data_IF_100567264344
#
_entry.id   IF_100567264344
#
_cell.length_a   1.000
_cell.length_b   1.000
_cell.length_c   1.000
_cell.angle_alpha   90.00
_cell.angle_beta   90.00
_cell.angle_gamma   90.00
#
_symmetry.space_group_name_H-M   'P 1'
#
loop_
_entity.id
_entity.type
_entity.pdbx_description
1 polymer ?
#
# COMPACT_ATOMS: atom_id res chain seq x y z
N UNK A 1 -15.27 -44.54 -36.61
CA UNK A 1 -15.51 -44.79 -35.04
C UNK A 1 -14.81 -43.14 -34.31
N UNK A 2 -15.38 -42.54 -34.21
CA UNK A 2 -14.95 -41.52 -32.80
C UNK A 2 -13.65 -40.97 -32.90
N UNK A 3 -13.19 -39.78 -32.45
CA UNK A 3 -12.37 -38.87 -31.39
C UNK A 3 -10.97 -39.35 -31.26
N UNK A 4 -10.42 -38.49 -30.74
CA UNK A 4 -10.12 -37.45 -30.14
C UNK A 4 -8.60 -36.74 -30.09
N UNK A 5 -8.02 -35.62 -30.48
CA UNK A 5 -7.05 -35.09 -29.73
C UNK A 5 -5.46 -35.30 -29.23
N UNK A 6 -4.82 -33.55 -29.28
CA UNK A 6 -3.29 -33.81 -28.63
C UNK A 6 -2.29 -34.08 -29.32
N UNK A 7 -1.82 -33.17 -30.36
CA UNK A 7 -0.17 -32.51 -29.91
C UNK A 7 0.19 -31.84 -28.84
N UNK A 8 0.93 -33.45 -28.31
CA UNK A 8 2.37 -32.45 -27.15
C UNK A 8 3.28 -33.98 -27.74
N UNK A 9 4.37 -33.06 -27.21
CA UNK A 9 5.70 -33.79 -27.36
C UNK A 9 6.51 -33.65 -28.09
N UNK A 10 7.44 -32.57 -28.39
CA UNK A 10 8.81 -32.13 -28.58
C UNK A 10 9.38 -30.81 -28.05
N UNK A 11 9.55 -31.29 -27.20
CA UNK A 11 11.23 -30.50 -26.50
C UNK A 11 11.35 -31.09 -25.31
N UNK A 12 11.49 -32.04 -25.50
CA UNK A 12 12.59 -33.20 -23.93
C UNK A 12 13.92 -33.76 -24.79
N UNK A 13 15.00 -33.54 -24.42
CA UNK A 13 16.10 -33.35 -24.23
C UNK A 13 17.34 -31.72 -24.50
N UNK A 14 17.03 -30.98 -24.02
CA UNK A 14 18.02 -30.41 -23.45
C UNK A 14 18.03 -30.32 -21.62
N UNK A 15 19.84 -30.59 -21.04
CA UNK A 15 19.40 -30.71 -19.79
C UNK A 15 19.46 -31.66 -18.97
N UNK A 16 20.20 -32.99 -19.32
CA UNK A 16 20.39 -33.78 -18.35
C UNK A 16 22.13 -33.09 -18.33
N UNK A 17 22.63 -33.43 -16.58
CA UNK A 17 23.80 -33.28 -16.22
C UNK A 17 24.63 -32.39 -16.14
N UNK A 18 24.99 -31.56 -14.64
CA UNK A 18 25.77 -30.93 -13.78
C UNK A 18 24.89 -31.31 -12.32
N UNK A 19 25.26 -32.11 -11.55
CA UNK A 19 25.00 -32.32 -10.62
C UNK A 19 26.35 -31.50 -9.60
N UNK A 20 26.27 -30.38 -9.41
CA UNK A 20 26.65 -29.30 -8.89
C UNK A 20 26.46 -29.66 -6.97
N UNK A 21 27.59 -30.17 -6.18
CA UNK A 21 26.59 -30.00 -4.87
C UNK A 21 26.88 -28.28 -4.14
N UNK A 22 25.95 -27.86 -4.61
CA UNK A 22 25.31 -26.41 -3.87
C UNK A 22 25.92 -26.38 -2.51
N UNK A 23 26.32 -25.10 -2.31
CA UNK A 23 26.64 -24.91 -0.81
C UNK A 23 25.59 -24.85 -0.19
N UNK A 24 25.73 -24.78 1.42
CA UNK A 24 24.33 -25.40 2.01
C UNK A 24 23.79 -23.27 2.12
N UNK A 25 24.41 -22.51 1.95
CA UNK A 25 24.63 -21.03 1.72
C UNK A 25 23.34 -20.69 1.03
N UNK A 26 24.22 -21.19 -0.58
CA UNK A 26 22.88 -21.23 -1.60
C UNK A 26 21.51 -22.08 -1.59
N UNK A 27 21.30 -22.99 -1.10
CA UNK A 27 19.90 -23.90 -0.95
C UNK A 27 19.05 -23.01 0.35
N UNK A 28 19.65 -22.16 1.03
CA UNK A 28 19.10 -21.38 2.57
C UNK A 28 18.51 -20.21 1.52
N UNK A 29 19.65 -19.35 0.15
CA UNK A 29 19.30 -18.20 -0.16
C UNK A 29 17.96 -18.60 -1.01
N UNK A 30 18.30 -19.42 -1.97
CA UNK A 30 16.83 -20.05 -2.99
C UNK A 30 15.71 -20.00 -2.02
N UNK A 31 15.42 -20.13 -0.81
CA UNK A 31 14.49 -20.13 0.10
C UNK A 31 13.75 -19.52 0.59
N UNK A 32 14.74 -17.93 0.65
CA UNK A 32 13.95 -17.06 1.32
C UNK A 32 13.82 -16.01 0.02
N UNK A 33 14.14 -16.69 -1.31
CA UNK A 33 13.90 -15.19 -2.15
C UNK A 33 12.38 -16.10 -2.76
N UNK A 34 11.93 -17.08 -2.61
CA UNK A 34 10.71 -17.65 -2.89
C UNK A 34 9.60 -16.98 -1.73
N UNK A 35 10.28 -17.15 -0.41
CA UNK A 35 9.18 -16.92 0.67
C UNK A 35 8.48 -15.23 0.43
N UNK A 36 9.57 -14.16 0.37
CA UNK A 36 9.48 -12.56 0.19
C UNK A 36 8.73 -12.24 -0.71
N UNK A 37 8.64 -12.99 -1.98
CA UNK A 37 7.64 -12.84 -3.20
C UNK A 37 6.18 -13.35 -2.93
N UNK A 38 5.91 -14.06 -1.69
CA UNK A 38 4.33 -14.28 -1.21
C UNK A 38 4.39 -13.17 -0.88
N UNK A 39 4.91 -12.14 0.04
CA UNK A 39 4.00 -11.41 1.27
C UNK A 39 3.86 -10.03 0.86
N UNK A 40 3.86 -10.04 -0.79
CA UNK A 40 3.08 -8.72 -1.62
C UNK A 40 1.66 -8.28 -1.29
N UNK A 41 1.25 -9.92 -1.27
CA UNK A 41 -0.95 -9.71 -0.53
C UNK A 41 -0.59 -9.79 1.13
N UNK A 42 -1.47 -8.61 1.58
CA UNK A 42 -1.29 -9.19 3.18
C UNK A 42 -2.69 -9.64 3.80
N UNK A 43 -3.64 -10.17 2.74
CA UNK A 43 -4.90 -10.91 2.72
C UNK A 43 -4.03 -12.31 3.21
N UNK A 44 -2.89 -12.85 2.80
CA UNK A 44 -2.74 -13.77 2.83
C UNK A 44 -1.42 -14.42 4.28
N UNK A 45 -1.65 -13.13 5.49
CA UNK A 45 -0.57 -13.55 7.00
C UNK A 45 -1.64 -14.17 7.79
N UNK A 46 -1.78 -15.28 8.09
CA UNK A 46 -2.61 -16.31 8.63
C UNK A 46 -1.67 -16.58 9.85
N UNK A 47 -2.44 -16.76 10.97
CA UNK A 47 -1.65 -17.12 11.94
C UNK A 47 -0.37 -18.43 11.52
N UNK A 48 -0.78 -19.11 10.85
CA UNK A 48 0.44 -19.83 9.98
C UNK A 48 1.78 -19.03 9.39
N UNK A 49 0.99 -18.24 9.40
CA UNK A 49 2.40 -17.12 7.89
C UNK A 49 3.08 -15.95 9.54
N UNK A 50 2.38 -15.76 10.29
CA UNK A 50 2.89 -15.15 11.37
C UNK A 50 4.33 -15.69 12.11
N UNK A 51 3.78 -17.04 12.33
CA UNK A 51 4.40 -17.82 13.28
C UNK A 51 5.90 -18.40 11.74
N UNK A 52 6.18 -18.41 10.90
CA UNK A 52 7.11 -18.27 9.47
C UNK A 52 7.61 -16.94 9.26
N UNK A 53 6.68 -15.81 9.33
CA UNK A 53 7.90 -14.37 9.19
C UNK A 53 8.52 -14.60 10.14
N UNK A 54 8.01 -14.75 11.65
CA UNK A 54 8.92 -14.34 13.16
C UNK A 54 10.04 -15.64 12.94
N UNK A 55 10.28 -17.08 12.59
CA UNK A 55 10.81 -17.69 12.45
C UNK A 55 12.48 -17.15 11.59
N UNK A 56 11.62 -16.88 10.13
CA UNK A 56 12.47 -16.27 9.29
C UNK A 56 13.56 -15.09 9.49
N UNK A 57 12.40 -13.67 10.52
CA UNK A 57 13.25 -12.67 11.00
C UNK A 57 14.51 -13.37 12.09
N UNK A 58 13.60 -14.23 12.87
CA UNK A 58 14.96 -14.28 13.54
C UNK A 58 16.02 -15.33 13.70
N UNK A 59 15.92 -15.69 12.29
CA UNK A 59 17.21 -16.39 11.23
C UNK A 59 18.16 -15.47 11.09
N UNK A 60 17.43 -13.98 10.52
CA UNK A 60 18.23 -12.53 9.30
C UNK A 60 18.92 -11.36 10.31
N UNK A 61 18.15 -11.06 10.97
CA UNK A 61 18.16 -10.68 12.20
C UNK A 61 19.92 -10.06 12.72
N UNK A 62 19.96 -11.40 13.18
CA UNK A 62 21.51 -11.30 13.57
C UNK A 62 22.64 -11.26 12.41
N UNK A 63 22.26 -12.07 10.94
CA UNK A 63 23.19 -12.01 10.36
C UNK A 63 22.81 -10.20 10.10
N UNK A 64 21.71 -9.60 9.25
CA UNK A 64 21.94 -7.96 9.26
C UNK A 64 22.86 -7.73 10.23
N UNK A 65 22.82 -7.94 11.49
CA UNK A 65 23.16 -6.59 12.29
C UNK A 65 24.90 -7.07 12.20
N UNK A 66 25.19 -8.45 11.57
CA UNK A 66 26.57 -8.51 11.92
C UNK A 66 27.22 -7.65 10.76
N UNK A 67 26.71 -7.90 9.37
CA UNK A 67 27.24 -7.39 8.45
C UNK A 67 26.76 -5.59 8.65
N UNK A 68 26.42 -5.18 9.20
CA UNK A 68 25.57 -3.63 9.50
C UNK A 68 27.17 -3.20 10.60
N UNK A 69 27.81 -3.96 11.50
CA UNK A 69 28.73 -4.31 12.31
C UNK A 69 30.26 -4.57 11.77
N UNK A 70 30.22 -5.25 10.75
CA UNK A 70 31.39 -5.79 9.88
C UNK A 70 31.55 -4.66 8.71
N UNK A 71 30.74 -3.84 8.40
CA UNK A 71 30.91 -2.77 7.28
C UNK A 71 31.39 -1.46 8.25
N UNK A 72 31.11 -0.95 9.19
CA UNK A 72 31.44 -0.28 9.91
C UNK A 72 33.31 -0.12 10.34
N UNK A 73 33.68 -1.68 10.80
CA UNK A 73 35.12 -1.85 11.21
C UNK A 73 35.72 -2.06 10.05
N UNK A 74 35.17 -2.15 8.89
CA UNK A 74 36.36 -2.26 7.36
C UNK A 74 37.50 -3.93 6.98
N UNK A 75 36.77 -4.95 7.91
CA UNK A 75 36.96 -5.81 8.25
C UNK A 75 36.95 -7.47 7.81
N UNK A 76 35.56 -6.94 7.41
CA UNK A 76 35.06 -8.45 6.81
C UNK A 76 34.66 -8.00 4.86
N UNK A 77 35.33 -9.49 4.29
CA UNK A 77 34.63 -9.52 3.07
C UNK A 77 33.21 -9.27 3.11
N UNK A 78 32.56 -8.12 1.93
CA UNK A 78 31.16 -7.89 1.52
C UNK A 78 30.66 -9.50 1.11
N UNK A 79 29.54 -9.96 1.73
CA UNK A 79 29.34 -10.90 0.57
C UNK A 79 28.73 -10.47 -0.62
N UNK A 80 28.86 -11.54 -1.38
CA UNK A 80 28.57 -10.95 -2.53
C UNK A 80 26.88 -10.84 -2.98
N UNK A 81 25.96 -11.53 -2.36
CA UNK A 81 24.36 -11.25 -2.23
C UNK A 81 24.41 -10.57 -1.09
N UNK A 82 24.80 -9.56 -0.51
CA UNK A 82 24.47 -8.26 0.57
C UNK A 82 22.55 -7.84 -0.40
N UNK A 83 23.08 -7.52 -0.92
CA UNK A 83 21.66 -6.70 -1.74
C UNK A 83 20.14 -7.25 -1.64
N UNK A 84 20.60 -8.19 -1.44
CA UNK A 84 19.86 -9.52 -1.97
C UNK A 84 18.89 -9.96 -0.13
N UNK A 85 20.02 -10.03 0.75
CA UNK A 85 19.56 -9.85 2.03
C UNK A 85 18.72 -8.69 2.87
N UNK A 86 19.53 -7.73 2.26
CA UNK A 86 18.64 -6.61 2.41
C UNK A 86 17.45 -6.44 2.27
N UNK A 87 17.23 -6.43 0.86
CA UNK A 87 15.83 -6.88 -0.08
C UNK A 87 14.80 -7.79 1.09
N UNK A 88 15.39 -8.82 1.24
CA UNK A 88 14.19 -10.03 1.80
C UNK A 88 13.51 -9.62 3.52
N UNK A 89 15.24 -9.03 4.04
CA UNK A 89 14.97 -8.52 5.07
C UNK A 89 13.94 -7.23 5.40
N UNK A 90 14.19 -5.83 4.62
CA UNK A 90 13.15 -5.38 4.39
C UNK A 90 11.59 -5.75 3.92
N UNK A 91 11.44 -6.51 2.86
CA UNK A 91 10.51 -7.30 2.92
C UNK A 91 9.52 -7.69 3.86
N UNK A 92 10.33 -8.76 4.80
CA UNK A 92 9.37 -9.60 5.91
C UNK A 92 9.20 -8.74 7.14
N UNK A 93 9.52 -7.38 7.61
CA UNK A 93 9.64 -6.71 8.51
C UNK A 93 8.83 -5.67 7.78
N UNK A 94 8.47 -5.33 6.74
CA UNK A 94 7.42 -4.87 6.40
C UNK A 94 6.19 -5.43 6.12
N UNK A 95 5.95 -6.67 6.08
CA UNK A 95 4.78 -7.33 6.05
C UNK A 95 4.71 -7.79 7.18
N UNK A 96 5.76 -7.77 8.52
CA UNK A 96 4.90 -8.29 9.36
C UNK A 96 4.54 -7.05 10.49
N UNK A 97 5.33 -5.26 9.76
CA UNK A 97 4.47 -4.68 10.49
C UNK A 97 3.11 -4.42 10.29
N UNK A 98 2.94 -4.61 8.76
CA UNK A 98 1.49 -4.43 8.31
C UNK A 98 0.72 -4.97 9.15
N UNK A 99 1.38 -6.65 9.06
CA UNK A 99 0.31 -7.53 10.20
C UNK A 99 -0.08 -7.21 11.78
N UNK A 100 1.15 -6.68 11.90
CA UNK A 100 1.10 -5.97 13.58
C UNK A 100 -0.19 -4.91 13.62
N UNK A 101 0.06 -3.95 12.87
CA UNK A 101 -1.11 -3.19 13.11
C UNK A 101 -2.78 -4.07 13.08
N UNK A 102 -2.48 -4.68 11.72
CA UNK A 102 -3.71 -4.97 11.52
C UNK A 102 -4.54 -6.30 12.77
N UNK A 103 -2.95 -6.62 13.37
CA UNK A 103 -3.67 -7.23 15.00
C UNK A 103 -3.72 -6.45 16.02
N UNK A 104 -3.77 -5.09 15.55
CA UNK A 104 -3.55 -4.22 16.78
C UNK A 104 -2.48 -3.65 17.72
N UNK A 105 -1.49 -4.04 17.47
CA UNK A 105 -0.15 -3.91 18.05
C UNK A 105 1.04 -3.10 17.09
N UNK A 106 0.07 -1.49 17.09
CA UNK A 106 0.54 -0.78 16.74
C UNK A 106 2.19 -0.50 17.49
N UNK A 107 2.61 -0.31 18.47
CA UNK A 107 3.78 -0.02 19.44
C UNK A 107 4.87 -1.08 18.72
N UNK A 108 4.33 -2.30 18.37
CA UNK A 108 5.19 -3.15 18.25
C UNK A 108 5.60 -3.40 16.28
N UNK A 109 4.73 -2.68 15.57
CA UNK A 109 4.81 -2.33 14.32
C UNK A 109 5.61 -1.55 14.32
N UNK A 110 5.77 -0.33 14.30
CA UNK A 110 6.74 0.58 14.89
C UNK A 110 7.80 0.42 14.23
N UNK A 111 8.81 -0.49 15.57
CA UNK A 111 9.63 -1.11 15.42
C UNK A 111 10.10 -1.93 13.96
N UNK A 112 9.04 -3.00 13.61
CA UNK A 112 9.88 -3.55 12.44
C UNK A 112 9.42 -2.77 11.00
N UNK A 113 8.62 -1.79 11.21
CA UNK A 113 8.35 -0.82 10.08
C UNK A 113 9.64 0.09 9.91
N UNK A 114 10.42 0.52 10.72
CA UNK A 114 11.79 0.84 11.19
C UNK A 114 12.86 0.37 10.23
N UNK A 115 12.80 -0.97 11.00
CA UNK A 115 13.67 -2.07 10.47
C UNK A 115 13.89 -2.42 9.27
N UNK A 116 12.46 -2.07 8.27
CA UNK A 116 12.50 -1.89 6.92
C UNK A 116 13.11 -0.56 5.60
N UNK A 117 12.11 0.13 7.01
CA UNK A 117 12.87 1.53 6.05
C UNK A 117 14.48 1.68 6.28
N UNK A 118 15.13 1.25 7.19
CA UNK A 118 16.71 1.69 7.40
C UNK A 118 17.32 0.59 6.49
N UNK A 119 16.79 -0.25 5.72
CA UNK A 119 17.47 -1.58 5.14
C UNK A 119 16.60 -1.16 3.64
N UNK A 120 15.97 -0.51 3.29
CA UNK A 120 15.89 0.17 1.93
C UNK A 120 16.42 1.23 1.14
N UNK A 121 16.81 1.99 2.38
CA UNK A 121 17.61 3.46 2.86
C UNK A 121 18.73 2.85 2.26
N UNK A 122 19.36 2.16 3.00
CA UNK A 122 20.58 1.87 2.91
C UNK A 122 21.18 1.43 1.40
N UNK A 123 20.03 0.44 0.90
CA UNK A 123 19.97 -0.37 -0.19
C UNK A 123 19.83 0.56 -1.19
N UNK A 124 19.26 2.06 -1.11
CA UNK A 124 19.09 2.83 -2.10
C UNK A 124 19.99 3.78 -2.32
N UNK A 125 20.78 4.09 -0.88
CA UNK A 125 22.14 4.83 -0.72
C UNK A 125 23.12 4.26 -1.82
N UNK A 126 23.33 3.13 -1.99
CA UNK A 126 23.95 2.06 -3.08
C UNK A 126 23.74 2.29 -4.11
N UNK A 127 22.48 1.98 -4.63
CA UNK A 127 21.83 1.79 -6.16
C UNK A 127 20.45 2.90 -6.19
N UNK A 128 21.21 4.29 -6.13
CA UNK A 128 19.61 5.55 -6.32
C UNK A 128 18.89 5.39 -7.39
N UNK A 129 18.61 4.84 -8.35
CA UNK A 129 18.15 4.59 -9.61
C UNK A 129 17.47 3.13 -10.03
N UNK A 130 18.06 2.12 -9.05
CA UNK A 130 17.15 0.86 -9.23
C UNK A 130 15.97 1.23 -9.02
N UNK A 131 14.90 0.74 -10.15
CA UNK A 131 13.55 0.89 -10.37
C UNK A 131 12.77 -0.41 -9.65
N UNK A 132 13.40 -1.09 -9.51
CA UNK A 132 12.77 -2.35 -8.44
C UNK A 132 12.47 -1.98 -7.33
N UNK A 133 13.71 -0.95 -6.66
CA UNK A 133 14.10 -1.14 -5.32
C UNK A 133 13.23 0.11 -5.11
N UNK A 134 13.32 1.22 -6.23
CA UNK A 134 12.22 2.82 -6.00
C UNK A 134 10.55 2.11 -5.53
N UNK A 135 10.44 0.90 -6.75
CA UNK A 135 9.03 0.58 -6.74
C UNK A 135 8.96 0.19 -5.35
N UNK A 136 9.46 -0.92 -4.45
CA UNK A 136 9.48 -1.51 -3.65
C UNK A 136 9.13 -0.84 -2.31
N UNK A 137 9.75 0.47 -2.52
CA UNK A 137 9.92 1.57 -1.40
C UNK A 137 8.55 1.99 -1.19
N UNK A 138 8.28 2.57 -2.75
CA UNK A 138 6.66 3.26 -2.86
C UNK A 138 5.68 2.04 -2.27
N UNK A 139 5.99 0.95 -2.29
CA UNK A 139 5.03 -0.02 -2.53
C UNK A 139 4.74 0.20 -0.69
N UNK A 140 5.95 0.12 -0.04
CA UNK A 140 6.18 -0.29 1.55
C UNK A 140 5.57 0.47 2.05
N UNK A 141 5.80 2.06 1.99
CA UNK A 141 5.06 3.36 2.23
C UNK A 141 3.62 2.92 2.16
N UNK A 142 3.34 2.85 0.63
CA UNK A 142 1.36 2.94 0.48
C UNK A 142 0.72 1.50 1.05
N UNK A 143 1.50 0.56 1.79
CA UNK A 143 0.44 -0.02 2.31
C UNK A 143 0.51 0.08 3.46
N UNK A 144 1.73 -0.08 4.05
CA UNK A 144 1.98 0.66 6.15
C UNK A 144 1.43 2.24 5.87
N UNK A 145 0.52 2.85 5.36
CA UNK A 145 -0.32 3.72 4.82
C UNK A 145 -1.89 2.93 5.22
N UNK A 146 -2.30 1.77 5.04
CA UNK A 146 -3.64 1.63 4.95
C UNK A 146 -3.92 1.12 6.37
N UNK A 147 -3.26 0.92 7.22
CA UNK A 147 -4.13 0.52 8.69
C UNK A 147 -4.19 2.26 9.36
N UNK A 148 -3.79 3.05 8.76
CA UNK A 148 -3.76 4.66 9.31
C UNK A 148 -5.63 4.94 8.59
N UNK A 149 -6.27 4.29 7.59
CA UNK A 149 -7.52 5.09 7.35
C UNK A 149 -8.91 5.53 8.18
N UNK A 150 -8.19 6.19 9.54
CA UNK A 150 -8.97 6.04 10.26
C UNK A 150 -8.76 7.47 10.60
N UNK A 151 -9.84 8.29 11.43
CA UNK A 151 -9.64 9.88 11.45
C UNK A 151 -9.27 10.19 12.60
N UNK A 152 -8.34 9.19 13.38
CA UNK A 152 -7.54 9.45 14.35
C UNK A 152 -5.87 9.53 13.92
N UNK A 153 -5.76 8.97 12.98
CA UNK A 153 -4.55 8.86 12.31
C UNK A 153 -4.34 9.13 10.59
N UNK A 154 -4.71 9.86 10.34
CA UNK A 154 -4.72 10.19 9.07
C UNK A 154 -3.64 11.68 9.02
N UNK A 155 -2.64 11.94 9.91
CA UNK A 155 -1.56 12.61 9.79
C UNK A 155 -0.72 11.79 8.85
N UNK A 156 -0.53 10.65 9.76
CA UNK A 156 0.19 8.78 9.44
C UNK A 156 0.16 9.04 8.41
N UNK A 157 -1.06 8.46 8.02
CA UNK A 157 -1.75 8.12 6.53
C UNK A 157 -0.39 9.20 5.15
N UNK A 158 -0.96 9.93 5.41
CA UNK A 158 -0.64 10.98 4.46
C UNK A 158 0.71 11.27 4.42
N UNK A 159 1.55 11.05 5.66
CA UNK A 159 2.89 11.36 5.45
C UNK A 159 3.50 10.32 4.99
N UNK A 160 2.61 8.96 4.79
CA UNK A 160 3.47 7.69 4.86
C UNK A 160 3.19 7.70 2.90
N UNK A 161 2.19 8.25 2.71
CA UNK A 161 1.71 8.66 1.48
C UNK A 161 2.51 9.71 0.48
N UNK A 162 3.08 10.32 1.13
CA UNK A 162 3.70 11.29 0.57
C UNK A 162 5.64 10.80 0.57
N UNK A 163 5.32 10.24 1.31
CA UNK A 163 7.28 9.53 1.02
C UNK A 163 6.72 8.30 -0.26
N UNK A 164 5.92 7.60 -0.64
CA UNK A 164 5.35 6.53 -1.29
C UNK A 164 5.36 7.17 -2.60
N UNK A 165 4.63 8.56 -2.43
CA UNK A 165 4.74 9.48 -3.57
C UNK A 165 6.04 9.89 -4.00
N UNK A 166 7.14 10.55 -3.59
CA UNK A 166 8.23 10.86 -3.81
C UNK A 166 9.07 9.45 -4.88
N UNK A 167 8.89 8.59 -4.10
CA UNK A 167 10.18 7.23 -5.15
C UNK A 167 8.89 6.55 -6.28
N UNK A 168 7.59 7.20 -6.14
CA UNK A 168 7.25 6.56 -7.19
C UNK A 168 7.49 7.54 -8.64
N UNK A 169 7.12 8.86 -7.69
CA UNK A 169 7.30 9.66 -9.10
C UNK A 169 8.81 9.64 -9.59
N UNK A 170 9.23 9.84 -8.76
CA UNK A 170 11.23 9.20 -9.02
C UNK A 170 11.01 8.26 -10.41
N UNK A 171 10.24 6.91 -9.94
CA UNK A 171 10.41 5.87 -10.81
C UNK A 171 10.08 6.28 -12.37
N UNK A 172 8.77 6.87 -12.09
CA UNK A 172 8.04 7.21 -13.24
C UNK A 172 8.72 8.25 -14.43
N UNK A 173 9.85 8.88 -13.49
CA UNK A 173 10.41 10.07 -14.41
C UNK A 173 11.63 9.22 -15.07
N UNK A 174 12.38 8.39 -14.22
CA UNK A 174 13.45 7.78 -14.96
C UNK A 174 12.63 6.65 -16.02
N UNK A 175 11.45 6.33 -16.16
CA UNK A 175 10.72 4.85 -16.83
C UNK A 175 9.77 5.51 -17.33
N UNK A 176 9.70 6.69 -18.14
CA UNK A 176 8.47 7.06 -18.80
C UNK A 176 7.65 6.27 -19.49
N UNK A 177 8.03 5.52 -19.94
CA UNK A 177 7.36 4.52 -20.87
C UNK A 177 7.06 3.11 -20.37
N UNK A 178 6.94 3.02 -18.51
CA UNK A 178 7.07 2.07 -18.16
C UNK A 178 5.12 1.82 -17.95
N UNK A 179 4.37 1.14 -18.55
CA UNK A 179 2.68 1.14 -17.50
C UNK A 179 2.96 0.93 -16.63
N UNK A 180 3.04 0.17 -16.03
CA UNK A 180 3.00 -0.46 -14.86
C UNK A 180 3.50 0.83 -13.52
N UNK A 181 4.68 1.40 -13.71
CA UNK A 181 5.19 2.44 -12.90
C UNK A 181 4.53 3.79 -12.93
N UNK A 182 3.74 3.94 -13.88
CA UNK A 182 3.13 4.86 -14.27
C UNK A 182 1.68 4.72 -13.71
N UNK A 183 0.93 3.10 -13.41
CA UNK A 183 -0.32 3.46 -13.01
C UNK A 183 0.32 3.21 -11.58
N UNK A 184 1.22 2.71 -10.93
CA UNK A 184 1.17 2.64 -9.48
C UNK A 184 1.45 4.14 -9.19
N UNK A 185 2.14 4.86 -9.78
CA UNK A 185 2.11 6.69 -9.05
C UNK A 185 1.10 6.99 -9.15
N UNK A 186 0.03 6.81 -10.42
CA UNK A 186 -1.26 7.10 -9.94
C UNK A 186 -2.00 6.64 -9.03
N UNK A 187 -2.11 5.35 -8.62
CA UNK A 187 -2.43 4.56 -7.73
C UNK A 187 -2.17 5.40 -6.19
N UNK A 188 -0.80 5.54 -6.12
CA UNK A 188 -0.49 6.51 -4.78
C UNK A 188 -1.08 7.92 -4.59
N UNK A 189 -0.83 8.79 -5.77
CA UNK A 189 -1.79 10.07 -5.98
C UNK A 189 -3.31 10.14 -5.42
N UNK A 190 -3.95 8.87 -5.63
CA UNK A 190 -5.44 8.59 -5.49
C UNK A 190 -5.69 8.51 -4.24
N UNK A 191 -4.82 7.68 -3.67
CA UNK A 191 -4.95 6.90 -2.14
C UNK A 191 -4.16 8.91 -1.23
N UNK A 192 -3.37 9.17 -2.20
CA UNK A 192 -3.28 10.22 -1.13
C UNK A 192 -4.42 11.49 -1.29
N UNK A 193 -4.93 12.05 -2.34
CA UNK A 193 -6.19 12.71 -2.40
C UNK A 193 -7.56 12.00 -1.65
N UNK A 194 -7.20 10.46 -0.88
CA UNK A 194 -8.84 10.18 0.29
C UNK A 194 -8.07 10.49 1.00
N UNK A 195 -7.10 10.06 1.18
CA UNK A 195 -6.22 10.98 3.11
C UNK A 195 -6.32 11.95 3.17
N UNK A 196 -6.15 13.28 1.71
CA UNK A 196 -6.02 14.22 2.32
C UNK A 196 -7.77 14.80 2.31
N UNK A 197 -8.54 14.19 1.92
CA UNK A 197 -10.30 14.60 1.88
C UNK A 197 -10.69 14.21 3.59
N UNK A 198 -10.23 12.97 4.25
CA UNK A 198 -10.66 12.47 5.36
C UNK A 198 -10.31 13.42 6.30
N UNK A 199 -8.98 14.38 5.76
CA UNK A 199 -8.63 15.19 7.02
C UNK A 199 -9.39 16.57 6.90
N UNK A 200 -10.25 16.39 6.12
CA UNK A 200 -11.26 18.00 6.25
C UNK A 200 -10.16 19.52 5.74
N UNK A 201 -8.94 19.01 5.58
CA UNK A 201 -7.69 20.29 5.26
C UNK A 201 -7.07 19.98 4.41
N UNK A 202 -6.47 21.43 3.67
CA UNK A 202 -5.83 20.98 2.17
C UNK A 202 -6.48 20.81 1.29
N UNK A 203 -7.39 22.08 0.93
CA UNK A 203 -8.59 21.93 -0.22
C UNK A 203 -7.53 22.02 -1.74
N UNK A 204 -6.59 23.31 -1.48
CA UNK A 204 -5.42 23.23 -2.54
C UNK A 204 -4.42 21.93 -2.71
N UNK A 205 -3.95 21.17 -2.21
CA UNK A 205 -3.10 20.12 -2.47
C UNK A 205 -3.95 19.13 -3.13
N UNK A 206 -5.51 19.14 -2.58
CA UNK A 206 -6.36 18.20 -3.73
C UNK A 206 -7.06 18.49 -4.64
N UNK A 207 -6.96 20.01 -4.82
CA UNK A 207 -7.36 20.59 -6.45
C UNK A 207 -5.77 20.22 -7.23
N UNK A 208 -4.88 20.50 -6.48
CA UNK A 208 -3.72 20.17 -7.18
C UNK A 208 -3.67 18.68 -7.79
N UNK A 209 -3.75 17.55 -7.31
CA UNK A 209 -3.77 16.49 -7.25
C UNK A 209 -4.68 16.18 -8.45
N UNK A 210 -6.25 15.84 -8.15
CA UNK A 210 -7.16 16.10 -9.06
C UNK A 210 -7.25 16.56 -10.38
N UNK A 211 -6.22 17.65 -10.53
CA UNK A 211 -5.76 18.23 -11.76
C UNK A 211 -4.61 17.68 -12.29
N UNK A 212 -3.80 17.38 -11.77
CA UNK A 212 -2.67 16.12 -11.85
C UNK A 212 -3.71 14.75 -12.38
N UNK A 213 -4.40 14.01 -12.06
CA UNK A 213 -5.02 12.58 -12.04
C UNK A 213 -6.23 12.60 -13.12
N UNK A 214 -6.62 13.82 -13.20
CA UNK A 214 -7.84 14.40 -14.40
C UNK A 214 -7.73 13.60 -16.13
N UNK A 215 -6.31 13.75 -16.53
CA UNK A 215 -6.09 13.47 -17.69
C UNK A 215 -6.19 11.86 -17.63
N UNK A 216 -5.21 11.09 -17.02
CA UNK A 216 -5.42 9.35 -16.50
C UNK A 216 -6.96 8.94 -16.27
N UNK A 217 -7.64 10.09 -15.83
CA UNK A 217 -9.20 9.59 -15.48
C UNK A 217 -10.04 9.20 -16.75
N UNK A 218 -9.79 9.99 -17.63
CA UNK A 218 -10.20 10.30 -19.11
C UNK A 218 -9.43 8.97 -19.74
N UNK A 219 -8.32 8.95 -20.16
CA UNK A 219 -7.78 7.60 -20.68
C UNK A 219 -8.41 6.49 -20.00
N UNK A 220 -8.67 5.90 -19.03
CA UNK A 220 -9.18 5.01 -18.29
C UNK A 220 -10.46 4.80 -18.87
N UNK A 221 -11.27 6.24 -19.14
CA UNK A 221 -12.64 5.90 -19.43
C UNK A 221 -12.82 5.51 -20.60
N UNK A 222 -12.10 6.05 -21.61
CA UNK A 222 -11.73 5.50 -22.97
C UNK A 222 -11.27 4.20 -22.95
N UNK A 223 -10.16 3.56 -22.46
CA UNK A 223 -9.65 2.24 -22.52
C UNK A 223 -9.98 0.96 -21.49
N UNK A 224 -11.34 0.66 -21.35
CA UNK A 224 -12.00 -0.09 -20.49
C UNK A 224 -10.82 -1.56 -19.73
N UNK A 225 -10.27 -1.70 -20.73
CA UNK A 225 -9.13 -3.09 -20.73
C UNK A 225 -8.04 -2.71 -19.82
N UNK A 226 -7.59 -1.49 -19.71
CA UNK A 226 -6.41 -1.03 -18.72
C UNK A 226 -6.52 -1.29 -17.37
N UNK A 227 -5.67 -2.40 -17.24
CA UNK A 227 -5.18 -2.88 -16.12
C UNK A 227 -4.83 -2.03 -14.78
N UNK A 228 -5.57 -1.35 -13.88
CA UNK A 228 -6.20 -0.71 -13.29
C UNK A 228 -7.02 -1.19 -11.98
N UNK A 229 -6.43 -1.05 -10.87
CA UNK A 229 -7.66 -1.37 -9.56
C UNK A 229 -9.04 -0.48 -9.25
N UNK A 230 -9.85 -1.46 -9.30
CA UNK A 230 -11.20 -0.96 -9.61
C UNK A 230 -11.40 0.36 -8.49
N UNK A 231 -11.15 0.37 -7.20
CA UNK A 231 -11.19 1.23 -5.87
C UNK A 231 -10.32 2.21 -6.45
N UNK A 232 -9.49 2.09 -6.68
CA UNK A 232 -8.59 3.35 -7.09
C UNK A 232 -8.82 4.37 -8.85
N UNK A 233 -9.55 3.77 -9.27
CA UNK A 233 -10.58 4.41 -10.56
C UNK A 233 -11.73 4.87 -9.78
N UNK A 234 -12.37 4.31 -8.70
CA UNK A 234 -13.28 4.83 -8.26
C UNK A 234 -13.18 5.92 -7.67
N UNK A 235 -12.01 6.14 -6.55
CA UNK A 235 -11.39 6.92 -6.04
C UNK A 235 -11.24 8.41 -6.60
N UNK A 236 -10.53 8.57 -7.82
CA UNK A 236 -10.18 9.70 -9.42
C UNK A 236 -11.76 10.01 -9.55
N UNK A 237 -13.33 8.98 -10.24
CA UNK A 237 -14.52 9.38 -10.13
C UNK A 237 -15.17 9.90 -9.39
N UNK A 238 -14.87 9.67 -7.84
CA UNK A 238 -15.78 10.32 -6.94
C UNK A 238 -15.19 11.62 -6.77
N UNK A 239 -13.78 11.93 -6.65
CA UNK A 239 -13.14 13.15 -6.32
C UNK A 239 -13.25 14.36 -7.49
N UNK A 240 -13.12 13.69 -8.74
CA UNK A 240 -13.35 14.38 -9.91
C UNK A 240 -14.75 15.13 -9.93
N UNK A 241 -15.83 14.02 -9.58
CA UNK A 241 -17.32 14.63 -9.35
C UNK A 241 -17.33 15.78 -8.42
N UNK A 242 -16.74 15.57 -7.25
CA UNK A 242 -16.99 16.29 -5.41
C UNK A 242 -16.37 17.65 -6.67
N UNK A 243 -15.04 17.33 -7.17
CA UNK A 243 -14.51 18.89 -8.11
C UNK A 243 -15.18 20.14 -9.02
N UNK A 244 -15.96 19.28 -9.69
CA UNK A 244 -17.01 19.27 -10.56
C UNK A 244 -17.67 20.02 -10.02
N UNK A 245 -18.72 19.62 -8.73
CA UNK A 245 -19.67 20.31 -8.12
C UNK A 245 -19.22 21.32 -7.34
N UNK A 246 -18.00 21.43 -6.39
CA UNK A 246 -17.44 22.57 -6.26
C UNK A 246 -16.99 23.74 -7.20
N UNK A 247 -16.57 23.64 -8.14
CA UNK A 247 -16.24 24.73 -9.05
C UNK A 247 -17.19 25.05 -10.24
N UNK A 248 -17.61 23.96 -10.51
CA UNK A 248 -18.59 24.02 -11.75
C UNK A 248 -20.15 23.20 -11.76
N UNK A 249 -20.75 23.46 -10.97
CA UNK A 249 -21.77 22.27 -10.57
C UNK A 249 -23.06 22.08 -12.05
N UNK A 250 -22.99 22.90 -13.05
CA UNK A 250 -23.49 22.42 -14.18
C UNK A 250 -22.68 21.32 -14.97
N UNK A 251 -22.14 21.37 -14.84
CA UNK A 251 -20.74 20.34 -15.86
C UNK A 251 -20.93 18.98 -14.85
N UNK A 252 -20.47 19.08 -13.95
CA UNK A 252 -20.90 17.66 -12.53
C UNK A 252 -21.88 16.96 -13.06
N UNK A 253 -23.39 17.60 -13.11
CA UNK A 253 -24.24 16.58 -13.52
C UNK A 253 -24.52 16.31 -14.91
N UNK A 254 -24.14 17.01 -15.57
CA UNK A 254 -23.70 16.57 -17.31
C UNK A 254 -22.62 15.78 -17.23
N UNK A 255 -21.46 15.63 -16.92
CA UNK A 255 -20.80 14.57 -16.49
C UNK A 255 -20.50 13.48 -16.31
N UNK A 256 -20.97 13.58 -15.10
CA UNK A 256 -21.45 11.92 -14.48
C UNK A 256 -22.57 11.07 -15.47
N UNK A 257 -23.75 11.76 -15.69
CA UNK A 257 -25.03 11.44 -16.64
C UNK A 257 -24.04 11.06 -17.86
N UNK A 258 -23.12 11.46 -18.44
CA UNK A 258 -22.51 11.31 -20.23
C UNK A 258 -21.83 9.91 -19.77
N UNK A 259 -20.79 9.73 -18.41
CA UNK A 259 -19.83 9.25 -18.32
C UNK A 259 -20.15 7.78 -17.38
N UNK A 260 -21.34 7.50 -17.29
CA UNK A 260 -22.23 6.44 -16.55
C UNK A 260 -21.77 5.36 -16.43
N UNK A 261 -21.93 5.36 -18.35
CA UNK A 261 -21.92 3.63 -18.58
C UNK A 261 -20.23 3.12 -19.05
N UNK A 262 -19.75 4.18 -18.92
CA UNK A 262 -17.96 4.16 -19.02
C UNK A 262 -17.55 3.52 -17.46
N UNK A 263 -17.98 4.25 -16.58
CA UNK A 263 -17.70 4.22 -15.32
C UNK A 263 -18.45 2.55 -14.69
N UNK A 264 -19.37 2.57 -15.03
CA UNK A 264 -19.80 1.58 -14.41
C UNK A 264 -18.88 -0.11 -15.53
N UNK A 265 -18.77 0.20 -17.17
CA UNK A 265 -18.01 -0.77 -17.71
C UNK A 265 -16.34 -1.07 -16.80
N UNK A 266 -15.64 -0.18 -16.56
CA UNK A 266 -14.57 -0.16 -16.28
C UNK A 266 -14.57 -0.61 -14.62
N UNK A 267 -15.70 -0.54 -14.33
CA UNK A 267 -15.38 -0.66 -12.39
C UNK A 267 -15.56 -2.43 -12.36
N UNK A 268 -16.92 -2.95 -13.20
CA UNK A 268 -17.23 -3.77 -12.98
C UNK A 268 -16.51 -4.87 -13.95
N UNK A 269 -15.40 -4.50 -14.80
CA UNK A 269 -14.59 -5.61 -15.52
C UNK A 269 -13.45 -5.53 -14.69
N UNK A 270 -12.86 -4.70 -13.86
CA UNK A 270 -11.94 -5.19 -12.62
C UNK A 270 -12.71 -5.23 -11.54
N UNK A 271 -13.70 -5.27 -11.11
CA UNK A 271 -14.20 -5.61 -9.46
C UNK A 271 -13.36 -7.42 -8.87
N UNK A 272 -13.10 -7.14 -8.25
CA UNK A 272 -12.73 -8.59 -8.02
C UNK A 272 -14.28 -8.92 -6.95
N UNK A 273 -14.61 -10.59 -7.38
CA UNK A 273 -15.66 -10.75 -5.71
C UNK A 273 -15.85 -10.86 -4.94
N UNK A 274 -16.55 -9.88 -3.89
CA UNK A 274 -17.06 -10.45 -2.56
C UNK A 274 -15.94 -9.86 -1.50
N UNK A 275 -14.88 -8.78 -2.33
CA UNK A 275 -14.07 -8.36 -0.57
C UNK A 275 -14.87 -7.30 0.28
N UNK A 276 -14.80 -7.09 1.21
CA UNK A 276 -15.23 -5.87 2.70
C UNK A 276 -15.07 -4.32 1.47
N UNK A 277 -13.96 -4.64 1.21
CA UNK A 277 -13.37 -3.07 0.60
C UNK A 277 -14.31 -2.83 -0.71
N UNK A 278 -14.63 -4.02 -1.36
CA UNK A 278 -14.80 -3.69 -2.73
C UNK A 278 -16.80 -3.16 -2.66
N UNK A 279 -17.47 -3.93 -1.36
CA UNK A 279 -18.72 -3.56 -0.82
C UNK A 279 -18.87 -2.36 -1.05
N UNK A 280 -17.94 -2.05 0.03
CA UNK A 280 -18.06 -0.34 0.33
C UNK A 280 -17.66 0.69 -1.14
N UNK A 281 -16.61 0.26 -1.84
CA UNK A 281 -16.91 0.62 -2.57
C UNK A 281 -17.50 0.91 -3.67
N UNK A 282 -18.42 -0.66 -4.42
CA UNK A 282 -19.72 -0.76 -4.88
C UNK A 282 -20.98 0.05 -4.03
N UNK A 283 -21.09 0.23 -3.10
CA UNK A 283 -22.31 1.14 -2.12
C UNK A 283 -22.19 2.59 -2.35
N UNK A 284 -20.72 3.15 -2.66
CA UNK A 284 -20.53 4.38 -2.66
C UNK A 284 -20.99 4.72 -4.07
N UNK A 285 -20.30 4.30 -5.22
CA UNK A 285 -20.21 3.67 -6.60
C UNK A 285 -21.80 3.72 -7.00
N UNK A 286 -22.52 2.84 -6.64
CA UNK A 286 -24.05 3.33 -6.50
C UNK A 286 -25.13 4.48 -6.28
N UNK A 287 -24.14 4.63 -5.09
CA UNK A 287 -24.92 6.08 -4.03
C UNK A 287 -24.52 7.87 -5.20
N UNK A 288 -23.12 7.71 -5.61
CA UNK A 288 -23.31 8.80 -6.39
C UNK A 288 -23.41 8.45 -7.85
N UNK A 289 -24.25 7.67 -8.32
CA UNK A 289 -24.72 7.20 -9.41
C UNK A 289 -26.31 7.28 -9.43
N UNK A 290 -26.66 7.81 -8.20
CA UNK A 290 -28.23 7.97 -7.59
C UNK A 290 -29.21 6.69 -7.71
N UNK A 291 -28.43 5.38 -7.35
CA UNK A 291 -28.97 4.34 -7.45
C UNK A 291 -29.17 3.87 -5.85
N UNK A 292 -29.79 4.22 -5.16
CA UNK A 292 -30.15 4.04 -3.50
C UNK A 292 -30.21 2.48 -3.37
N UNK A 293 -31.07 2.11 -4.23
CA UNK A 293 -30.94 0.74 -3.72
C UNK A 293 -29.94 -0.31 -4.01
N UNK A 294 -29.73 -0.17 -5.14
CA UNK A 294 -28.48 -0.61 -5.66
C UNK A 294 -27.09 -0.38 -3.95
N UNK A 295 -27.14 0.82 -3.85
CA UNK A 295 -26.32 1.41 -3.01
C UNK A 295 -26.61 0.69 -1.49
N UNK A 296 -27.95 0.17 -0.88
CA UNK A 296 -28.25 -0.33 -0.02
C UNK A 296 -27.79 -1.93 0.02
N UNK A 297 -27.68 -2.56 -1.16
CA UNK A 297 -27.77 -3.68 -1.32
C UNK A 297 -26.17 -4.20 -1.09
N UNK A 298 -25.31 -3.36 -1.46
CA UNK A 298 -23.81 -3.70 -1.23
C UNK A 298 -24.28 -3.03 0.23
N UNK A 299 -24.18 -2.52 0.82
CA UNK A 299 -24.21 -2.18 1.92
C UNK A 299 -24.52 -3.16 3.09
N UNK A 300 -25.60 -3.92 2.76
CA UNK A 300 -26.10 -5.06 3.57
C UNK A 300 -25.17 -6.04 3.46
N UNK A 301 -24.44 -6.18 2.51
CA UNK A 301 -23.35 -7.59 2.31
C UNK A 301 -22.04 -6.90 3.64
N UNK A 302 -21.72 -5.98 4.19
CA UNK A 302 -20.93 -5.40 4.75
C UNK A 302 -20.68 -6.40 6.66
N UNK A 303 -19.44 -6.54 6.71
CA UNK A 303 -19.35 -7.46 7.53
C UNK A 303 -18.64 -6.76 8.59
N UNK A 304 -19.34 -6.69 10.32
CA UNK A 304 -17.76 -6.09 11.11
C UNK A 304 -16.34 -7.44 11.34
N UNK A 305 -16.20 -8.33 10.98
CA UNK A 305 -15.53 -9.33 11.08
C UNK A 305 -14.46 -9.43 10.12
N UNK A 306 -14.48 -8.31 9.03
CA UNK A 306 -13.94 -8.69 7.80
C UNK A 306 -12.58 -8.00 8.04
N UNK A 307 -11.61 -7.84 7.75
CA UNK A 307 -10.51 -6.46 7.64
C UNK A 307 -10.88 -5.69 6.51
N UNK A 308 -10.64 -4.17 6.65
CA UNK A 308 -11.58 -2.92 6.47
C UNK A 308 -12.87 -2.55 6.38
N UNK A 309 -13.73 -3.21 7.35
CA UNK A 309 -14.99 -3.23 8.47
C UNK A 309 -14.99 -1.80 8.06
N UNK A 310 -16.42 -1.37 8.08
CA UNK A 310 -16.98 -0.02 7.53
C UNK A 310 -17.51 0.58 8.80
N UNK A 311 -17.48 1.36 9.32
CA UNK A 311 -17.94 1.65 10.89
C UNK A 311 -19.01 2.57 10.27
N UNK A 312 -20.15 2.29 11.78
CA UNK A 312 -21.15 3.08 11.92
C UNK A 312 -20.97 4.90 11.54
N UNK A 313 -19.81 5.11 11.75
CA UNK A 313 -19.26 6.28 11.79
C UNK A 313 -19.09 6.64 9.91
N UNK A 314 -18.19 5.64 9.92
CA UNK A 314 -17.86 5.77 8.05
C UNK A 314 -18.62 6.10 7.35
N UNK A 315 -20.14 5.25 7.85
CA UNK A 315 -21.27 5.36 6.78
C UNK A 315 -21.99 6.85 7.14
N UNK A 316 -22.31 7.53 8.61
CA UNK A 316 -22.37 8.60 8.41
C UNK A 316 -21.29 9.84 8.00
N UNK A 317 -20.23 9.72 8.00
CA UNK A 317 -19.31 10.91 7.48
C UNK A 317 -19.14 10.30 5.63
N UNK A 318 -19.88 9.47 5.24
CA UNK A 318 -19.84 9.48 3.88
C UNK A 318 -21.09 10.15 3.40
N UNK A 319 -20.73 11.42 2.61
CA UNK A 319 -21.17 12.59 2.19
C UNK A 319 -22.59 11.74 1.00
N UNK A 320 -21.73 10.90 0.56
CA UNK A 320 -22.64 9.97 -0.95
C UNK A 320 -23.78 9.18 -0.88
N UNK A 321 -23.92 8.90 0.88
CA UNK A 321 -25.17 8.36 1.38
C UNK A 321 -25.93 9.61 1.63
N UNK A 322 -26.08 10.82 2.00
CA UNK A 322 -26.69 11.78 2.42
C UNK A 322 -27.98 11.55 1.72
N UNK A 323 -28.71 11.24 0.71
CA UNK A 323 -29.88 11.00 -0.09
C UNK A 323 -30.25 9.75 0.58
N UNK A 324 -29.56 8.88 1.09
CA UNK A 324 -29.94 7.34 0.89
C UNK A 324 -30.84 7.18 2.61
N UNK A 325 -29.95 8.65 3.63
CA UNK A 325 -30.32 8.38 5.06
C UNK A 325 -32.07 8.71 5.48
N UNK A 326 -32.65 9.29 4.39
CA UNK A 326 -33.94 9.83 4.39
C UNK A 326 -35.15 8.61 4.18
N UNK A 327 -34.33 7.74 3.18
CA UNK A 327 -35.04 6.51 2.85
C UNK A 327 -35.34 5.55 4.22
N UNK A 328 -36.35 5.21 4.30
CA UNK A 328 -36.93 4.44 5.60
C UNK A 328 -36.23 2.90 5.51
N UNK A 329 -35.71 2.29 4.37
CA UNK A 329 -35.47 1.18 4.55
C UNK A 329 -33.52 0.95 4.68
N UNK A 330 -33.17 2.26 4.81
CA UNK A 330 -31.80 2.43 5.10
C UNK A 330 -31.72 2.93 6.67
N UNK A 331 -32.63 3.53 7.52
CA UNK A 331 -32.88 3.51 8.38
C UNK A 331 -32.85 2.42 9.29
N UNK A 332 -33.67 1.58 9.28
CA UNK A 332 -34.55 0.48 9.65
C UNK A 332 -32.97 -0.28 9.89
N UNK A 333 -32.18 -0.46 8.64
CA UNK A 333 -30.90 -1.30 8.40
C UNK A 333 -29.57 -0.81 9.00
N UNK A 334 -30.04 0.81 9.62
CA UNK A 334 -28.49 1.37 9.59
C UNK A 334 -28.48 0.82 11.17
N UNK A 335 -29.78 1.11 11.45
CA UNK A 335 -29.93 1.52 13.22
C UNK A 335 -29.80 -0.14 13.83
N UNK A 336 -29.75 -1.44 13.08
CA UNK A 336 -29.61 -2.16 13.19
C UNK A 336 -27.95 -2.60 13.37
N UNK A 337 -27.27 -2.54 12.27
CA UNK A 337 -25.74 -2.28 12.06
C UNK A 337 -24.90 -1.52 12.94
N UNK A 338 -25.40 -0.60 13.22
CA UNK A 338 -24.83 0.07 14.47
C UNK A 338 -25.48 -0.35 15.90
N UNK A 339 -26.26 -1.28 16.27
CA UNK A 339 -26.22 -2.16 17.23
C UNK A 339 -25.53 -3.03 17.65
N UNK A 340 -25.23 -4.04 16.40
CA UNK A 340 -24.47 -5.09 16.49
C UNK A 340 -22.96 -4.92 16.44
N UNK A 341 -22.63 -3.62 15.29
CA UNK A 341 -21.39 -3.25 15.61
C UNK A 341 -20.85 -2.98 17.14
N UNK A 342 -22.00 -2.33 18.22
CA UNK A 342 -21.33 -2.25 19.21
C UNK A 342 -21.13 -3.18 19.97
N UNK A 343 -21.97 -4.45 20.13
CA UNK A 343 -21.89 -5.60 20.67
C UNK A 343 -20.63 -6.17 20.32
N UNK A 344 -20.65 -5.90 19.13
CA UNK A 344 -19.06 -6.77 18.35
C UNK A 344 -18.20 -6.06 19.24
N UNK A 345 -18.23 -4.81 19.44
CA UNK A 345 -16.87 -4.50 19.82
C UNK A 345 -16.52 -4.61 21.48
N UNK A 346 -17.88 -4.79 21.91
CA UNK A 346 -18.31 -4.94 23.87
C UNK A 346 -17.44 -6.38 23.85
N UNK A 347 -17.61 -7.66 22.43
CA UNK A 347 -17.28 -9.01 22.86
C UNK A 347 -15.64 -9.06 21.67
N UNK A 348 -15.16 -8.06 21.15
CA UNK A 348 -14.10 -8.33 20.95
C UNK A 348 -13.51 -7.03 20.86
N UNK A 349 -12.63 -6.78 22.44
CA UNK A 349 -12.34 -5.78 22.65
C UNK A 349 -10.59 -5.66 22.02
N UNK A 350 -10.39 -4.09 21.17
CA UNK A 350 -9.18 -4.33 20.70
C UNK A 350 -7.95 -3.85 21.21
N UNK A 351 -6.97 -5.31 21.55
CA UNK A 351 -6.59 -5.53 22.34
C UNK A 351 -5.77 -6.26 21.49
N UNK A 352 -3.98 -5.91 21.18
CA UNK A 352 -2.73 -6.08 20.77
C UNK A 352 -2.70 -8.12 21.08
N UNK A 353 -3.31 -8.73 19.93
CA UNK A 353 -3.16 -10.11 19.53
C UNK A 353 -1.98 -10.67 18.88
N UNK A 354 -1.12 -10.58 19.80
CA UNK A 354 0.35 -11.14 19.08
C UNK A 354 1.15 -12.46 19.77
N UNK A 355 1.86 -13.32 18.90
CA UNK A 355 2.42 -14.22 19.75
C UNK A 355 3.83 -13.73 20.71
N UNK A 356 4.25 -12.52 20.60
CA UNK A 356 5.17 -12.05 21.80
C UNK A 356 4.82 -11.71 23.01
N UNK A 357 4.56 -12.68 24.17
CA UNK A 357 4.54 -12.68 24.95
C UNK A 357 6.28 -13.56 25.67
N UNK A 358 6.78 -13.70 24.76
CA UNK A 358 8.44 -14.47 24.94
C UNK A 358 9.61 -14.13 24.22
N UNK A 359 8.98 -13.48 23.28
CA UNK A 359 10.38 -13.07 22.78
C UNK A 359 10.91 -11.57 22.69
N UNK A 360 10.51 -10.83 23.87
CA UNK A 360 11.07 -9.39 24.35
C UNK A 360 11.97 -9.38 25.02
N UNK A 361 12.45 -10.65 25.89
CA UNK A 361 13.53 -10.54 26.79
C UNK A 361 14.60 -10.41 25.76
N UNK A 362 15.10 -10.67 24.78
CA UNK A 362 16.74 -10.77 23.69
C UNK A 362 16.80 -9.23 22.41
N UNK A 363 15.08 -8.09 22.90
CA UNK A 363 15.71 -7.48 22.10
C UNK A 363 15.41 -5.97 22.78
N UNK A 364 15.56 -5.85 24.24
CA UNK A 364 15.91 -5.02 24.73
C UNK A 364 17.23 -4.35 25.33
N UNK A 365 18.01 -5.15 24.27
CA UNK A 365 19.72 -5.05 24.19
C UNK A 365 19.90 -4.30 23.19
N UNK A 366 18.86 -3.86 22.14
CA UNK A 366 19.10 -3.22 21.10
C UNK A 366 18.39 -1.56 21.22
N UNK A 367 17.79 -1.44 22.00
CA UNK A 367 17.53 -0.14 22.43
C UNK A 367 18.60 1.24 23.01
N UNK A 368 19.38 0.78 23.60
CA UNK A 368 20.50 1.31 24.33
C UNK A 368 21.36 1.54 22.96
N UNK A 369 21.51 0.96 22.37
CA UNK A 369 22.50 1.57 21.04
C UNK A 369 21.87 2.52 19.70
N UNK A 370 20.47 2.42 19.53
CA UNK A 370 19.71 3.04 18.40
C UNK A 370 19.41 4.76 18.73
N UNK A 371 19.23 5.43 19.92
CA UNK A 371 19.47 6.47 20.15
C UNK A 371 20.39 7.43 19.97
N UNK A 372 21.42 7.01 19.43
CA UNK A 372 22.39 7.66 18.78
C UNK A 372 22.62 7.81 17.53
N UNK A 373 22.50 6.78 16.51
CA UNK A 373 22.44 6.63 14.85
C UNK A 373 21.49 7.69 14.39
N UNK A 374 19.75 7.60 15.09
CA UNK A 374 18.94 8.53 14.22
C UNK A 374 19.07 9.80 14.46
N UNK A 375 19.74 10.12 15.32
CA UNK A 375 20.09 11.74 15.33
C UNK A 375 20.90 11.93 14.37
N UNK A 376 22.11 11.26 13.80
CA UNK A 376 22.85 11.81 13.10
C UNK A 376 22.94 11.67 11.24
N UNK A 377 21.69 10.49 11.14
CA UNK A 377 21.45 10.15 9.64
C UNK A 377 20.13 11.63 9.37
N UNK A 378 19.29 12.38 9.92
CA UNK A 378 18.73 13.18 9.97
C UNK A 378 18.89 14.56 10.00
N UNK A 379 20.22 14.69 10.49
CA UNK A 379 21.05 15.91 10.43
C UNK A 379 22.19 15.69 8.78
N UNK A 380 22.72 14.65 8.10
CA UNK A 380 23.06 14.77 6.86
C UNK A 380 22.23 14.99 6.10
N UNK A 381 20.42 14.33 6.26
CA UNK A 381 19.36 14.74 4.77
C UNK A 381 18.95 16.25 4.70
N UNK A 382 19.10 17.16 5.89
CA UNK A 382 18.81 18.39 5.95
C UNK A 382 19.52 19.61 5.81
N UNK A 383 20.71 18.74 5.61
CA UNK A 383 21.86 19.74 5.41
C UNK A 383 22.37 19.72 3.49
N UNK A 384 21.70 19.10 2.76
CA UNK A 384 21.82 18.44 1.41
C UNK A 384 20.65 19.28 0.82
N UNK A 385 20.23 20.21 1.18
CA UNK A 385 19.49 21.37 0.61
C UNK A 385 19.50 23.03 1.22
N UNK A 386 20.51 23.25 1.65
CA UNK A 386 21.26 24.38 1.57
C UNK A 386 22.78 24.83 1.59
N UNK A 387 22.67 24.67 -0.40
CA UNK A 387 23.53 25.51 -0.76
C UNK A 387 23.37 26.58 -1.39
N UNK A 388 24.22 27.58 -0.97
CA UNK A 388 23.85 28.78 -1.69
C UNK A 388 24.00 29.12 -3.08
N UNK A 389 23.31 29.25 -3.86
CA UNK A 389 23.03 30.27 -5.31
C UNK A 389 24.03 31.15 -5.20
N UNK A 390 25.10 30.92 -5.74
CA UNK A 390 26.08 32.21 -6.41
C UNK A 390 25.87 31.61 -7.53
N UNK A 391 25.28 33.07 -8.37
CA UNK A 391 25.61 33.50 -9.40
C UNK A 391 26.76 33.96 -9.77
N UNK A 392 27.34 33.60 -10.09
CA UNK A 392 28.71 34.17 -11.08
C UNK A 392 28.29 34.84 -12.12
N UNK A 393 28.21 36.01 -12.63
CA UNK A 393 27.80 36.76 -13.79
C UNK A 393 29.36 36.99 -14.37
N UNK A 394 29.60 36.30 -15.37
CA UNK A 394 30.58 36.75 -16.11
C UNK A 394 30.23 37.94 -16.84
N UNK A 395 30.74 38.88 -16.94
CA UNK A 395 30.48 39.94 -18.22
C UNK A 395 31.27 39.46 -19.65
N UNK A 396 30.09 39.62 -20.53
CA UNK A 396 30.93 39.31 -21.92
C UNK A 396 31.01 40.66 -22.55
N UNK A 397 32.75 41.27 -22.95
CA UNK A 397 33.31 41.89 -23.18
C UNK A 397 33.02 41.88 -25.13
#
# INVERSE_FOLDING_TARGET
MKKTILLTLLITQFYACSSFEMSAENKQNQKFSKFSQQFTNPDHIQKTDEAKILAELQIMTPYILSLNTQSVNMQGKIPENRDNLYLDFANLNAAYSEYLVFHHCIDLSEKYFLNAEDSYLKLLQDSPYDENLLYNISIFYARNSVPFDDDQHQQIRTQLLEKSKQYAEKNQEINTENQQYRQHYYAVLSELLNALDKQKIRKDQQKILIQTLQPFLFELLEQPNMDYDSGNFFILVKYYDQYLKAYYPQQAKSWLKQNQNKILTFYNSHQDENTQRNNTISAQLYALLDQPEKALYFLKLLKFTEKDNYTPQDILDEQLFDKMRHLKAFQDWFARYSQEYQAYLEQNPKVCNSLQSSVHSEIKLLNNQRSKHVLEINKNVGEVHQLPQKLEQKPVK
#
